data_IF_190566031035
#
_entry.id   IF_190566031035
#
_cell.length_a   1.000
_cell.length_b   1.000
_cell.length_c   1.000
_cell.angle_alpha   90.00
_cell.angle_beta   90.00
_cell.angle_gamma   90.00
#
_symmetry.space_group_name_H-M   'P 1'
#
loop_
_entity.id
_entity.type
_entity.pdbx_description
1 polymer ?
#
# COMPACT_ATOMS: atom_id res chain seq x y z
N UNK A 1 -4.59 20.84 -4.32
CA UNK A 1 -3.96 20.29 -5.98
C UNK A 1 -4.08 20.93 -7.08
N UNK A 2 -3.67 22.00 -7.69
CA UNK A 2 -3.64 22.47 -9.17
C UNK A 2 -3.55 21.64 -10.19
N UNK A 3 -4.05 21.51 -11.41
CA UNK A 3 -4.13 20.72 -12.25
C UNK A 3 -4.44 19.29 -12.98
N UNK A 4 -5.06 18.30 -11.55
CA UNK A 4 -5.56 16.92 -11.92
C UNK A 4 -6.86 17.23 -11.68
N UNK A 5 -7.54 16.07 -11.97
CA UNK A 5 -8.80 15.95 -12.15
C UNK A 5 -9.37 14.93 -10.55
N UNK A 6 -9.24 15.31 -9.65
CA UNK A 6 -9.64 14.59 -8.41
C UNK A 6 -11.06 14.04 -8.36
N UNK A 7 -11.63 13.79 -9.07
CA UNK A 7 -13.39 13.27 -9.41
C UNK A 7 -12.70 11.86 -9.48
N UNK A 8 -11.73 10.95 -9.87
CA UNK A 8 -11.65 9.61 -10.00
C UNK A 8 -11.11 9.29 -8.68
N UNK A 9 -10.27 10.06 -8.13
CA UNK A 9 -9.63 10.27 -6.16
C UNK A 9 -10.76 10.14 -5.24
N UNK A 10 -11.92 11.24 -5.57
CA UNK A 10 -13.37 11.03 -4.61
C UNK A 10 -14.16 9.81 -4.86
N UNK A 11 -14.23 9.37 -6.07
CA UNK A 11 -14.89 8.21 -6.43
C UNK A 11 -14.13 6.88 -5.72
N UNK A 12 -13.11 6.75 -5.80
CA UNK A 12 -12.15 5.25 -5.29
C UNK A 12 -12.53 5.57 -3.94
N UNK A 13 -12.11 6.61 -3.11
CA UNK A 13 -12.60 7.20 -1.67
C UNK A 13 -13.82 6.81 -1.41
N UNK A 14 -14.78 6.59 -2.08
CA UNK A 14 -16.48 6.08 -2.08
C UNK A 14 -16.39 5.25 -1.99
N UNK A 15 -15.87 4.14 -2.99
CA UNK A 15 -15.72 2.75 -2.97
C UNK A 15 -15.23 2.61 -1.99
N UNK A 16 -14.42 2.83 -0.91
CA UNK A 16 -13.39 2.42 0.07
C UNK A 16 -14.13 2.11 1.32
N UNK A 17 -14.95 3.63 1.89
CA UNK A 17 -16.02 4.22 2.12
C UNK A 17 -16.91 2.79 2.54
N UNK A 18 -17.97 2.59 0.87
CA UNK A 18 -18.75 1.70 1.11
C UNK A 18 -18.03 0.09 1.33
N UNK A 19 -17.04 -0.25 0.77
CA UNK A 19 -16.59 -0.87 1.31
C UNK A 19 -16.03 -1.40 3.04
N UNK A 20 -15.71 -0.20 4.00
CA UNK A 20 -16.18 -0.35 5.55
C UNK A 20 -17.34 -0.44 6.00
N UNK A 21 -18.18 0.37 5.33
CA UNK A 21 -19.53 -0.13 5.90
C UNK A 21 -20.27 -1.92 5.40
N UNK A 22 -19.92 -2.12 4.42
CA UNK A 22 -20.12 -3.56 4.54
C UNK A 22 -19.45 -4.32 5.44
N UNK A 23 -17.88 -4.25 5.24
CA UNK A 23 -17.51 -4.33 6.88
C UNK A 23 -18.34 -4.82 8.15
N UNK A 24 -18.34 -3.51 8.19
CA UNK A 24 -18.72 -3.14 9.50
C UNK A 24 -20.47 -3.94 10.07
N UNK A 25 -21.06 -4.12 8.84
CA UNK A 25 -22.96 -4.66 8.99
C UNK A 25 -22.54 -5.71 9.23
N UNK A 26 -21.23 -6.72 8.86
CA UNK A 26 -20.94 -8.28 8.80
C UNK A 26 -20.19 -8.43 10.22
N UNK A 27 -19.82 -7.48 11.26
CA UNK A 27 -18.90 -7.57 12.27
C UNK A 27 -19.72 -8.22 13.33
N UNK A 28 -21.50 -8.56 13.28
CA UNK A 28 -21.81 -8.97 14.83
C UNK A 28 -21.41 -10.39 15.54
N UNK A 29 -20.34 -10.59 14.73
CA UNK A 29 -20.12 -12.01 15.21
C UNK A 29 -18.49 -12.12 15.37
N UNK A 30 -17.60 -11.13 15.45
CA UNK A 30 -15.88 -10.88 15.72
C UNK A 30 -15.41 -9.95 15.77
N UNK A 31 -14.61 -9.40 16.56
CA UNK A 31 -14.41 -8.49 17.48
C UNK A 31 -12.98 -7.58 16.92
N UNK A 32 -12.91 -8.53 15.24
CA UNK A 32 -11.04 -8.59 14.97
C UNK A 32 -10.65 -7.52 13.63
N UNK A 33 -12.16 -6.75 13.07
CA UNK A 33 -11.52 -6.19 11.60
C UNK A 33 -11.73 -4.79 11.88
N UNK A 34 -10.78 -3.93 11.69
CA UNK A 34 -10.69 -2.75 11.57
C UNK A 34 -10.96 -1.80 10.42
N UNK A 35 -11.63 -1.10 10.16
CA UNK A 35 -12.17 -0.37 8.84
C UNK A 35 -10.41 -0.12 8.12
N UNK A 36 -10.29 0.10 6.64
CA UNK A 36 -9.61 0.68 6.48
C UNK A 36 -9.78 2.40 6.52
N UNK A 37 -8.35 2.71 6.20
CA UNK A 37 -8.08 4.20 7.06
C UNK A 37 -8.35 5.31 5.30
N UNK A 38 -9.95 5.73 5.15
CA UNK A 38 -10.54 6.21 3.92
C UNK A 38 -9.82 8.09 4.52
N UNK A 39 -9.52 9.11 3.32
CA UNK A 39 -9.62 10.33 3.59
C UNK A 39 -10.35 11.09 2.71
N UNK A 40 -10.62 12.58 3.22
CA UNK A 40 -11.78 13.93 2.28
C UNK A 40 -11.06 13.72 0.53
N UNK A 41 -11.84 13.45 -0.58
CA UNK A 41 -11.36 14.27 -1.43
C UNK A 41 -12.62 14.96 -2.57
N UNK A 42 -13.11 16.29 -1.73
CA UNK A 42 -13.47 17.06 -2.43
C UNK A 42 -13.03 17.54 -3.68
N UNK A 43 -13.52 17.69 -4.64
CA UNK A 43 -13.30 18.32 -6.89
C UNK A 43 -14.23 19.22 -6.00
N UNK A 44 -13.49 20.44 -6.66
CA UNK A 44 -13.98 21.89 -6.86
C UNK A 44 -14.44 22.20 -8.21
N UNK A 45 -13.38 21.57 -9.09
CA UNK A 45 -13.58 21.86 -10.45
C UNK A 45 -12.43 20.50 -11.42
N UNK A 46 -12.82 20.28 -12.83
CA UNK A 46 -12.63 19.50 -13.30
C UNK A 46 -10.54 19.42 -13.34
N UNK A 47 -10.10 20.45 -12.79
CA UNK A 47 -8.29 20.61 -12.74
C UNK A 47 -8.43 21.54 -11.55
N UNK A 48 -9.39 21.47 -10.31
CA UNK A 48 -8.71 21.59 -8.98
C UNK A 48 -9.74 20.79 -7.63
N UNK A 49 -9.41 20.81 -6.92
CA UNK A 49 -9.89 19.89 -5.43
C UNK A 49 -9.03 20.35 -4.02
N UNK A 50 -9.55 19.55 -3.47
CA UNK A 50 -9.44 19.70 -1.86
C UNK A 50 -9.00 17.94 -1.53
N UNK A 51 -8.04 18.11 -0.88
CA UNK A 51 -7.35 16.70 -0.59
C UNK A 51 -7.08 16.53 0.76
N UNK A 52 -7.88 15.74 2.11
CA UNK A 52 -7.26 15.98 3.17
C UNK A 52 -6.18 15.41 3.41
N UNK A 53 -5.35 16.25 4.40
CA UNK A 53 -4.08 15.82 4.98
C UNK A 53 -4.39 14.48 6.05
N UNK A 54 -3.32 13.58 5.64
CA UNK A 54 -3.18 12.05 6.40
C UNK A 54 -2.78 12.51 7.54
N UNK A 55 -3.09 13.17 8.76
CA UNK A 55 -1.93 13.87 9.70
C UNK A 55 -1.63 12.21 10.42
N UNK A 56 -0.45 12.74 10.88
CA UNK A 56 0.58 11.73 12.36
C UNK A 56 0.76 10.92 11.22
N UNK A 57 0.84 10.71 9.55
CA UNK A 57 1.62 9.46 8.59
C UNK A 57 2.79 10.19 8.19
N UNK A 58 3.60 9.04 7.96
CA UNK A 58 4.85 9.31 7.50
C UNK A 58 4.80 8.48 5.86
N UNK A 59 5.67 8.62 5.10
CA UNK A 59 5.74 7.78 3.80
C UNK A 59 6.58 6.55 4.09
N UNK A 60 6.63 5.49 3.35
CA UNK A 60 7.28 4.36 3.59
C UNK A 60 8.35 4.83 3.15
N UNK A 61 8.74 5.48 1.77
CA UNK A 61 10.33 6.14 1.07
C UNK A 61 10.63 6.99 2.10
N UNK A 62 9.97 8.07 2.51
CA UNK A 62 11.03 8.72 3.69
C UNK A 62 11.59 8.21 4.70
N UNK A 63 10.42 7.08 5.43
CA UNK A 63 10.94 6.15 6.73
C UNK A 63 12.27 5.36 6.05
N UNK A 64 11.79 3.96 5.10
CA UNK A 64 12.81 3.24 4.73
C UNK A 64 14.66 3.60 4.04
N UNK A 65 13.61 4.86 2.99
CA UNK A 65 15.00 5.31 2.35
C UNK A 65 15.32 6.48 2.60
N UNK A 66 14.80 7.54 3.24
CA UNK A 66 14.66 9.04 3.20
C UNK A 66 14.89 9.32 1.90
N UNK A 67 14.36 10.99 1.76
CA UNK A 67 13.41 11.60 1.03
C UNK A 67 14.91 12.16 0.02
N UNK A 68 15.68 11.71 0.55
CA UNK A 68 17.18 11.85 -0.83
C UNK A 68 17.49 10.38 -1.00
N UNK A 69 16.85 9.39 -0.86
CA UNK A 69 17.33 8.20 -1.14
C UNK A 69 18.90 7.90 -1.16
N UNK A 70 19.16 8.31 0.07
CA UNK A 70 20.90 8.18 0.73
C UNK A 70 20.80 7.75 2.27
N UNK A 71 19.64 7.64 3.06
CA UNK A 71 19.38 7.60 4.48
C UNK A 71 18.14 6.39 4.70
N UNK A 72 17.57 7.12 5.82
CA UNK A 72 16.75 6.11 5.92
C UNK A 72 16.69 4.79 7.13
N UNK A 73 15.76 4.15 7.38
CA UNK A 73 16.06 2.93 8.22
C UNK A 73 17.41 2.19 7.76
N UNK A 74 17.22 1.92 6.48
CA UNK A 74 18.21 0.93 6.01
C UNK A 74 19.64 1.29 5.73
N UNK A 75 19.55 2.54 6.01
CA UNK A 75 21.33 3.16 6.26
C UNK A 75 21.27 2.85 7.93
N UNK A 76 20.46 3.30 8.63
CA UNK A 76 20.33 3.61 9.83
C UNK A 76 20.76 2.24 10.82
N UNK A 77 20.00 1.22 10.82
CA UNK A 77 20.21 -0.21 11.10
C UNK A 77 20.86 -1.21 10.16
N UNK A 78 21.83 -0.89 8.78
CA UNK A 78 22.46 -1.90 8.37
C UNK A 78 23.26 -0.52 7.55
N UNK A 79 24.51 0.19 7.88
CA UNK A 79 25.07 1.00 7.30
C UNK A 79 25.88 0.09 6.16
N UNK A 80 26.21 -1.16 6.22
CA UNK A 80 27.24 -1.95 5.66
C UNK A 80 26.51 -2.36 3.93
N UNK A 81 25.08 -2.53 4.14
CA UNK A 81 24.40 -2.90 3.08
C UNK A 81 24.49 -1.74 2.10
N UNK A 82 24.29 -2.16 0.54
CA UNK A 82 23.88 -1.42 -0.37
C UNK A 82 22.88 -0.51 -0.08
N UNK A 83 22.96 0.90 -0.51
CA UNK A 83 22.37 1.99 -0.25
C UNK A 83 21.00 1.47 -1.37
N UNK A 84 19.80 1.99 -1.54
CA UNK A 84 19.04 2.05 -2.22
C UNK A 84 19.01 2.84 -3.77
N UNK A 85 19.47 3.83 -4.18
CA UNK A 85 20.26 4.75 -4.96
C UNK A 85 20.92 3.62 -5.69
N UNK A 86 22.06 3.11 -4.75
CA UNK A 86 22.60 2.27 -6.10
C UNK A 86 22.27 0.97 -6.40
N UNK A 87 21.07 0.49 -5.36
CA UNK A 87 20.39 -0.77 -6.23
C UNK A 87 19.91 -0.46 -7.57
N UNK A 88 18.81 1.10 -7.20
CA UNK A 88 18.51 1.43 -8.62
C UNK A 88 19.36 1.37 -9.66
N UNK A 89 20.41 1.94 -9.69
CA UNK A 89 21.55 2.10 -10.37
C UNK A 89 21.96 0.68 -11.55
N UNK A 90 22.27 -0.33 -10.20
CA UNK A 90 22.73 -1.21 -10.81
C UNK A 90 21.30 -1.68 -11.55
N UNK A 91 20.17 -1.95 -11.25
CA UNK A 91 19.55 -2.71 -12.28
C UNK A 91 18.88 -1.79 -13.31
N UNK A 92 19.06 -0.42 -13.41
CA UNK A 92 18.61 0.35 -14.63
C UNK A 92 20.12 -0.12 -15.48
N UNK A 93 21.57 -0.17 -15.05
CA UNK A 93 22.80 -0.47 -15.93
C UNK A 93 22.57 -1.83 -16.83
N UNK A 94 21.92 -2.87 -15.59
CA UNK A 94 21.68 -3.87 -16.41
C UNK A 94 20.73 -4.37 -17.19
N UNK A 95 19.90 -3.44 -17.09
CA UNK A 95 18.50 -3.86 -17.71
C UNK A 95 18.96 -4.42 -19.30
N UNK A 96 19.50 -4.18 -20.15
CA UNK A 96 20.01 -4.23 -21.20
C UNK A 96 21.01 -5.33 -21.14
N UNK A 97 20.78 -6.79 -21.21
CA UNK A 97 21.31 -7.89 -22.27
C UNK A 97 21.77 -8.75 -20.21
N UNK A 98 21.26 -8.96 -19.30
CA UNK A 98 21.80 -9.72 -18.22
C UNK A 98 19.85 -10.16 -18.19
N UNK A 99 20.18 -11.44 -16.92
CA UNK A 99 18.95 -11.89 -16.56
C UNK A 99 18.48 -11.18 -15.57
N UNK A 100 17.64 -10.06 -15.58
CA UNK A 100 16.84 -9.39 -14.89
C UNK A 100 16.48 -10.15 -13.22
N UNK A 101 16.13 -11.27 -13.24
CA UNK A 101 15.80 -12.31 -12.16
C UNK A 101 17.07 -12.70 -11.35
N UNK A 102 18.19 -12.36 -12.38
CA UNK A 102 19.61 -12.92 -11.07
C UNK A 102 20.24 -11.53 -10.51
N UNK A 103 20.28 -10.92 -10.89
CA UNK A 103 20.57 -9.60 -10.88
C UNK A 103 19.47 -9.01 -9.54
N UNK A 104 18.32 -8.84 -9.92
CA UNK A 104 17.61 -8.58 -8.28
C UNK A 104 17.62 -9.48 -7.36
N UNK A 105 17.95 -10.73 -7.69
CA UNK A 105 18.16 -11.97 -6.34
C UNK A 105 19.45 -11.69 -5.89
N UNK A 106 20.75 -10.71 -6.30
CA UNK A 106 21.98 -10.49 -5.95
C UNK A 106 21.78 -9.57 -4.84
N UNK A 107 21.06 -8.57 -5.80
CA UNK A 107 20.53 -7.15 -4.59
C UNK A 107 20.16 -7.51 -3.60
N UNK A 108 19.04 -8.49 -3.39
CA UNK A 108 18.50 -9.03 -2.19
C UNK A 108 19.20 -9.61 -1.42
N UNK A 109 20.59 -10.47 -1.88
CA UNK A 109 21.41 -10.68 -0.69
C UNK A 109 22.16 -9.62 -0.06
N UNK A 110 22.19 -8.14 -1.00
CA UNK A 110 22.79 -7.21 0.18
C UNK A 110 21.85 -6.46 0.69
N UNK A 111 21.02 -6.47 0.66
CA UNK A 111 19.66 -5.62 1.06
C UNK A 111 18.85 -6.56 1.76
N UNK A 112 19.11 -6.22 3.10
CA UNK A 112 18.00 -6.99 3.92
C UNK A 112 16.93 -6.14 4.54
N UNK A 113 15.50 -6.48 4.38
CA UNK A 113 14.64 -6.11 5.04
C UNK A 113 14.96 -5.42 6.75
N UNK A 114 14.31 -4.09 6.79
CA UNK A 114 14.38 -3.52 7.94
C UNK A 114 13.49 -2.66 9.08
N UNK A 115 11.88 -3.45 7.95
CA UNK A 115 10.46 -2.22 8.58
C UNK A 115 10.31 -3.46 9.43
N UNK A 116 10.57 -3.87 10.11
CA UNK A 116 9.84 -4.53 11.72
C UNK A 116 10.52 -4.13 13.06
N UNK A 117 11.94 -2.82 12.58
CA UNK A 117 12.44 -1.88 13.52
C UNK A 117 11.45 -0.63 13.87
N UNK A 118 10.64 -0.21 12.75
CA UNK A 118 9.71 0.67 12.94
C UNK A 118 8.94 0.64 13.87
N UNK A 119 8.14 -1.35 13.59
CA UNK A 119 7.84 -1.41 15.34
C UNK A 119 8.11 -1.33 16.37
N UNK A 120 9.50 -1.82 16.67
CA UNK A 120 10.51 -2.15 17.66
C UNK A 120 10.78 -0.51 17.97
N UNK A 121 11.11 0.30 17.36
CA UNK A 121 11.19 1.68 18.21
C UNK A 121 9.71 2.40 18.45
N UNK A 122 8.59 1.83 17.93
CA UNK A 122 8.02 2.56 18.25
C UNK A 122 6.63 2.19 19.61
N UNK A 123 6.85 1.51 19.35
CA UNK A 123 5.38 0.55 20.59
C UNK A 123 6.68 -0.04 20.92
N UNK A 124 6.95 0.34 22.44
CA UNK A 124 7.45 -0.63 23.34
C UNK A 124 6.79 -1.45 24.41
N UNK A 125 5.56 -1.42 24.80
CA UNK A 125 4.81 -2.13 24.98
C UNK A 125 4.32 -3.35 24.38
N UNK A 126 4.52 -4.83 24.79
CA UNK A 126 4.13 -6.01 24.44
C UNK A 126 2.29 -5.86 24.28
N UNK A 127 1.74 -5.07 24.86
CA UNK A 127 0.05 -5.06 24.01
C UNK A 127 0.30 -3.52 22.78
N UNK A 128 0.58 -3.07 23.12
CA UNK A 128 0.64 -1.95 21.83
C UNK A 128 1.38 -2.39 20.86
N UNK A 129 2.76 -3.04 20.95
CA UNK A 129 3.02 -3.88 19.84
C UNK A 129 2.54 -4.81 19.12
N UNK A 130 1.80 -5.54 20.03
CA UNK A 130 0.54 -6.46 19.05
C UNK A 130 -0.64 -6.02 18.70
N UNK A 131 -1.00 -5.19 18.79
CA UNK A 131 -2.46 -4.77 18.66
C UNK A 131 -1.74 -3.46 17.46
N UNK A 132 -0.44 -3.05 17.13
CA UNK A 132 0.29 -2.39 16.28
C UNK A 132 0.04 -3.11 15.17
N UNK A 133 1.20 -4.74 15.75
CA UNK A 133 1.25 -5.69 14.22
C UNK A 133 -0.42 -5.93 14.26
N UNK A 134 -1.39 -6.60 14.43
CA UNK A 134 -2.30 -6.61 14.24
C UNK A 134 -3.04 -5.86 13.18
N UNK A 135 -3.36 -4.41 13.70
CA UNK A 135 -3.95 -3.23 13.22
C UNK A 135 -3.04 -3.33 11.35
N UNK A 136 -1.63 -3.03 11.17
CA UNK A 136 -0.62 -3.33 10.51
C UNK A 136 -0.95 -4.43 9.38
N UNK A 137 -1.06 -5.79 9.63
CA UNK A 137 -1.29 -7.25 8.62
C UNK A 137 -3.17 -6.99 8.34
N UNK A 138 -3.61 -6.53 9.23
CA UNK A 138 -5.31 -6.00 8.88
C UNK A 138 -5.03 -4.88 7.64
N UNK A 139 -4.60 -4.09 7.82
CA UNK A 139 -4.29 -2.63 6.82
C UNK A 139 -3.75 -3.29 5.62
N UNK A 140 -2.55 -4.10 5.53
CA UNK A 140 -1.73 -4.44 4.70
C UNK A 140 -2.43 -5.74 3.78
N UNK A 141 -3.32 -6.81 4.11
CA UNK A 141 -4.08 -7.61 3.72
C UNK A 141 -5.50 -7.01 2.91
N UNK A 142 -6.07 -5.86 3.95
CA UNK A 142 -7.15 -5.23 2.59
C UNK A 142 -6.91 -4.65 1.78
N UNK A 143 -5.80 -3.81 1.90
CA UNK A 143 -5.21 -2.85 0.81
C UNK A 143 -4.69 -4.10 -0.33
N UNK A 144 -4.09 -4.99 -0.12
CA UNK A 144 -3.83 -6.11 -1.36
C UNK A 144 -4.62 -6.33 -1.73
N UNK A 145 -5.74 -6.98 -1.34
CA UNK A 145 -7.25 -7.45 -1.89
C UNK A 145 -7.79 -6.00 -2.96
N UNK A 146 -7.96 -4.81 -2.07
CA UNK A 146 -8.83 -3.88 -2.50
C UNK A 146 -7.56 -3.81 -3.79
N UNK A 147 -6.51 -3.49 -3.79
CA UNK A 147 -5.64 -3.06 -4.87
C UNK A 147 -6.11 -4.34 -6.05
N UNK A 148 -5.83 -5.22 -5.60
CA UNK A 148 -6.64 -6.60 -6.65
C UNK A 148 -7.83 -6.28 -7.68
N UNK A 149 -8.73 -6.22 -6.60
CA UNK A 149 -9.63 -5.74 -7.11
C UNK A 149 -10.49 -4.47 -7.90
N UNK A 150 -9.97 -3.54 -7.73
CA UNK A 150 -9.98 -2.38 -8.09
C UNK A 150 -8.87 -2.44 -9.43
N UNK A 151 -7.66 -2.75 -9.18
CA UNK A 151 -6.84 -3.14 -10.46
C UNK A 151 -5.97 -1.36 -10.32
N UNK A 152 -5.40 -1.25 -8.91
CA UNK A 152 -4.68 0.07 -8.79
C UNK A 152 -3.12 -0.31 -8.62
N UNK A 153 -2.75 0.75 -9.17
CA UNK A 153 -1.23 0.83 -9.98
C UNK A 153 -0.66 1.58 -9.23
N UNK A 154 0.50 2.07 -9.08
CA UNK A 154 1.51 3.50 -9.09
C UNK A 154 1.48 3.27 -7.56
N UNK A 155 1.39 2.35 -7.46
CA UNK A 155 1.48 1.79 -5.66
C UNK A 155 3.15 1.68 -5.19
N UNK A 156 4.17 3.15 -5.49
CA UNK A 156 5.22 3.15 -5.21
C UNK A 156 5.56 3.50 -3.48
N UNK A 157 6.26 3.58 -3.05
CA UNK A 157 6.82 3.90 -1.83
C UNK A 157 6.38 5.32 -0.98
N UNK A 158 6.13 5.94 -2.05
CA UNK A 158 5.89 7.62 -1.26
C UNK A 158 3.93 7.59 -1.14
N UNK A 159 3.36 6.79 -1.84
CA UNK A 159 2.01 6.06 -1.80
C UNK A 159 1.39 5.90 -1.14
N UNK A 160 2.44 4.76 -0.31
CA UNK A 160 2.12 4.03 1.08
C UNK A 160 2.61 4.80 1.98
N UNK A 161 1.62 5.39 3.43
CA UNK A 161 2.18 5.54 4.25
C UNK A 161 1.81 4.92 5.39
N UNK A 162 2.64 5.37 6.37
CA UNK A 162 2.15 4.16 7.64
C UNK A 162 1.86 5.13 9.05
N UNK A 163 0.62 5.10 9.53
CA UNK A 163 0.30 5.96 10.26
C UNK A 163 1.62 5.39 11.66
N UNK A 164 2.17 6.92 12.43
CA UNK A 164 3.38 6.86 13.55
C UNK A 164 2.60 6.13 14.75
N UNK A 165 1.53 6.49 14.88
CA UNK A 165 1.27 6.08 16.53
C UNK A 165 -0.13 4.77 16.69
N UNK A 166 -0.70 4.45 15.09
CA UNK A 166 -1.57 3.46 15.33
C UNK A 166 -0.61 2.11 14.93
N UNK A 167 0.53 2.00 13.96
CA UNK A 167 0.96 1.25 12.74
C UNK A 167 0.01 0.44 11.54
N UNK A 168 -1.18 1.40 10.96
CA UNK A 168 -1.93 0.95 9.90
C UNK A 168 -1.27 1.71 8.39
N UNK A 169 -1.52 1.09 7.16
CA UNK A 169 -1.13 1.85 6.79
C UNK A 169 -2.77 2.50 5.75
N UNK A 170 -1.73 3.33 5.27
CA UNK A 170 -2.97 4.25 4.67
C UNK A 170 -2.33 4.52 3.17
N UNK A 171 -2.69 4.64 1.71
CA UNK A 171 -2.02 4.17 0.18
C UNK A 171 -3.52 5.78 0.33
N UNK A 172 -2.65 6.62 -0.85
CA UNK A 172 -2.91 7.97 -1.07
C UNK A 172 -2.67 7.69 -2.62
N UNK A 173 -2.94 9.00 -3.73
CA UNK A 173 -2.75 8.95 -4.68
C UNK A 173 -3.57 7.73 -5.47
N UNK A 174 -4.57 8.04 -5.93
CA UNK A 174 -5.37 6.57 -6.39
C UNK A 174 -6.03 6.86 -7.65
N UNK A 175 -5.36 7.76 -8.53
CA UNK A 175 -5.78 8.30 -9.85
C UNK A 175 -5.70 6.85 -10.83
N UNK A 176 -4.67 5.75 -10.70
CA UNK A 176 -4.25 4.63 -11.60
C UNK A 176 -5.09 3.56 -10.93
N UNK A 177 -5.97 3.78 -11.43
CA UNK A 177 -6.91 2.84 -11.64
C UNK A 177 -7.35 1.24 -12.95
N UNK A 178 -7.82 0.16 -13.02
CA UNK A 178 -8.38 -0.53 -13.90
C UNK A 178 -7.10 -0.99 -14.76
N UNK A 179 -6.33 -0.78 -14.02
CA UNK A 179 -4.67 -1.88 -14.72
C UNK A 179 -4.16 -0.71 -15.56
N UNK A 180 -4.18 0.86 -15.69
CA UNK A 180 -3.72 1.46 -16.43
C UNK A 180 -2.25 1.12 -16.43
N UNK A 181 -1.92 1.25 -15.18
CA UNK A 181 0.00 0.94 -14.96
C UNK A 181 0.39 -0.24 -15.62
N UNK A 182 -0.84 -1.45 -15.83
CA UNK A 182 -0.24 -2.46 -16.75
C UNK A 182 -0.62 -2.11 -18.46
N UNK A 183 -1.47 -1.33 -18.30
CA UNK A 183 -1.50 -1.17 -19.72
C UNK A 183 -0.62 0.12 -20.79
N UNK A 184 -0.63 1.06 -20.30
CA UNK A 184 -0.38 2.05 -20.47
C UNK A 184 1.57 2.96 -19.89
N UNK A 185 2.04 2.14 -19.20
CA UNK A 185 3.41 2.91 -18.70
C UNK A 185 4.16 1.63 -19.05
N UNK A 186 5.61 2.45 -20.49
CA UNK A 186 6.31 1.84 -20.75
C UNK A 186 6.86 0.66 -20.44
N UNK A 187 7.08 0.81 -19.30
CA UNK A 187 7.63 -0.31 -18.27
C UNK A 187 6.22 -0.64 -17.22
N UNK A 188 5.58 -2.20 -17.68
CA UNK A 188 4.33 -2.29 -17.15
C UNK A 188 4.57 -2.90 -15.93
N UNK A 189 3.95 -2.73 -14.68
CA UNK A 189 3.56 -3.16 -13.46
C UNK A 189 2.94 -4.58 -13.39
N UNK A 190 3.38 -5.17 -13.58
CA UNK A 190 2.83 -6.88 -13.50
C UNK A 190 2.07 -7.14 -12.50
N UNK A 191 2.28 -6.73 -11.47
CA UNK A 191 1.85 -7.25 -9.88
C UNK A 191 0.69 -6.88 -9.28
N UNK A 192 -0.14 -7.50 -9.40
CA UNK A 192 -1.59 -7.19 -8.70
C UNK A 192 -1.39 -6.58 -7.39
N UNK A 193 -0.50 -5.90 -6.46
CA UNK A 193 -0.36 -5.37 -5.06
C UNK A 193 1.30 -5.17 -4.53
N UNK A 194 1.26 -4.52 -3.99
CA UNK A 194 2.82 -4.53 -3.74
C UNK A 194 3.04 -5.47 -1.89
N UNK A 195 3.12 -6.07 -2.17
CA UNK A 195 3.90 -6.67 -1.08
C UNK A 195 5.57 -7.58 -1.12
N UNK A 196 6.52 -6.71 -0.81
CA UNK A 196 7.86 -6.36 -0.93
C UNK A 196 8.41 -7.27 0.33
N UNK A 197 9.77 -7.52 0.01
CA UNK A 197 10.35 -7.65 1.51
C UNK A 197 10.57 -7.30 2.91
N UNK A 198 10.36 -6.09 2.56
CA UNK A 198 10.25 -4.80 3.37
C UNK A 198 8.40 -4.50 4.09
N UNK A 199 7.22 -4.91 3.16
CA UNK A 199 6.45 -5.20 3.96
C UNK A 199 5.87 -6.43 4.59
N UNK A 200 6.76 -7.18 4.19
CA UNK A 200 6.55 -8.85 5.01
C UNK A 200 7.28 -9.19 6.34
N UNK A 201 8.20 -7.94 6.58
CA UNK A 201 8.97 -8.03 7.35
C UNK A 201 8.30 -7.81 8.84
N UNK A 202 7.50 -6.85 9.32
CA UNK A 202 6.64 -6.87 10.44
C UNK A 202 5.93 -7.99 10.40
N UNK A 203 5.59 -8.85 9.59
CA UNK A 203 4.74 -9.92 9.83
C UNK A 203 5.59 -11.10 10.67
N UNK A 204 6.82 -10.75 11.06
CA UNK A 204 7.70 -11.90 11.94
C UNK A 204 7.59 -13.02 11.46
N UNK A 205 7.27 -14.31 12.33
CA UNK A 205 7.17 -15.12 12.34
C UNK A 205 5.82 -16.02 11.52
N UNK A 206 4.98 -15.12 11.67
CA UNK A 206 3.54 -15.42 10.95
C UNK A 206 3.77 -15.20 9.53
N UNK A 207 4.62 -14.45 8.88
CA UNK A 207 4.72 -13.80 7.64
C UNK A 207 3.56 -13.90 6.76
N UNK A 208 3.60 -14.53 5.70
CA UNK A 208 2.44 -14.03 4.37
C UNK A 208 0.98 -15.16 5.19
N UNK A 209 1.67 -16.62 5.03
CA UNK A 209 0.74 -17.46 5.32
C UNK A 209 -0.20 -17.90 6.71
N UNK A 210 0.18 -16.78 7.52
CA UNK A 210 -0.55 -16.37 8.89
C UNK A 210 -1.77 -15.81 8.82
N UNK A 211 -1.87 -15.12 9.59
CA UNK A 211 -3.13 -14.22 9.82
C UNK A 211 -3.30 -13.18 8.59
N UNK A 212 -2.46 -12.58 7.59
CA UNK A 212 -2.27 -11.77 6.70
C UNK A 212 -3.33 -12.62 5.27
N UNK A 213 -2.95 -14.17 5.28
CA UNK A 213 -3.66 -14.73 4.33
C UNK A 213 -5.26 -15.05 4.93
N UNK A 214 -5.63 -15.19 5.77
CA UNK A 214 -6.92 -15.51 6.43
C UNK A 214 -7.65 -14.06 6.24
N UNK A 215 -7.34 -12.92 6.35
CA UNK A 215 -7.71 -11.81 6.75
C UNK A 215 -7.83 -11.31 5.10
N UNK A 216 -6.88 -11.94 4.17
CA UNK A 216 -7.11 -11.82 3.19
C UNK A 216 -8.25 -12.20 2.37
N UNK A 217 -8.38 -13.77 2.46
CA UNK A 217 -9.44 -14.55 1.99
C UNK A 217 -10.71 -14.12 2.63
N UNK A 218 -11.45 -14.01 3.70
CA UNK A 218 -11.98 -12.85 3.95
C UNK A 218 -12.67 -11.78 3.20
N UNK A 219 -11.43 -10.72 3.39
CA UNK A 219 -11.86 -9.87 2.48
C UNK A 219 -12.14 -9.59 1.30
N UNK A 220 -11.77 -10.54 0.73
CA UNK A 220 -12.18 -11.06 -1.11
C UNK A 220 -13.41 -12.22 -0.77
N UNK A 221 -13.78 -12.37 0.34
CA UNK A 221 -14.80 -12.89 0.33
C UNK A 221 -15.95 -12.20 0.14
N UNK A 222 -16.23 -11.00 1.26
CA UNK A 222 -16.95 -10.34 1.36
C UNK A 222 -17.38 -9.17 -0.03
N UNK A 223 -16.00 -8.84 -0.59
CA UNK A 223 -15.92 -8.06 -1.61
C UNK A 223 -16.50 -8.69 -2.99
N UNK A 224 -16.52 -10.02 -3.01
CA UNK A 224 -17.56 -11.26 -3.51
C UNK A 224 -19.21 -11.21 -3.99
N UNK A 225 -18.78 -11.24 -2.24
CA UNK A 225 -20.49 -11.37 -2.46
C UNK A 225 -21.49 -9.89 -2.25
N UNK A 226 -20.81 -8.82 -2.07
CA UNK A 226 -21.10 -7.59 -2.33
C UNK A 226 -20.73 -7.00 -3.70
N UNK A 227 -20.14 -8.08 -4.91
CA UNK A 227 -19.72 -7.51 -6.36
C UNK A 227 -20.79 -6.35 -6.97
N UNK A 228 -21.74 -6.66 -6.59
CA UNK A 228 -22.75 -6.12 -7.45
C UNK A 228 -23.08 -4.23 -6.91
N UNK A 229 -22.66 -3.86 -5.90
CA UNK A 229 -22.30 -2.78 -5.16
C UNK A 229 -21.22 -2.42 -5.77
N UNK A 230 -19.91 -2.83 -5.63
CA UNK A 230 -18.41 -2.37 -6.29
C UNK A 230 -18.54 -1.95 -7.67
N UNK A 231 -19.31 -3.26 -8.89
CA UNK A 231 -19.10 -2.65 -10.35
C UNK A 231 -20.50 -1.63 -9.96
N UNK A 232 -20.99 -1.20 -9.20
CA UNK A 232 -21.98 -0.58 -9.54
C UNK A 232 -21.10 1.21 -9.75
N UNK A 233 -20.39 0.99 -8.84
CA UNK A 233 -19.82 2.40 -8.27
C UNK A 233 -18.30 2.18 -9.60
N UNK A 234 -17.56 1.09 -9.45
CA UNK A 234 -16.89 1.01 -10.80
C UNK A 234 -17.06 1.43 -12.18
N UNK A 235 -18.31 0.95 -12.69
CA UNK A 235 -19.17 1.37 -13.51
C UNK A 235 -19.33 2.99 -13.60
N UNK A 236 -19.46 3.83 -13.08
CA UNK A 236 -19.99 5.63 -12.77
C UNK A 236 -18.22 5.39 -13.01
N UNK A 237 -17.16 4.66 -12.73
CA UNK A 237 -15.82 5.69 -12.62
C UNK A 237 -15.21 5.53 -14.06
N UNK A 238 -15.63 4.16 -14.70
CA UNK A 238 -15.65 4.36 -16.18
C UNK A 238 -16.26 5.57 -16.84
N UNK A 239 -17.02 6.18 -16.71
CA UNK A 239 -17.68 7.43 -17.12
C UNK A 239 -16.79 8.70 -17.34
N UNK A 240 -15.77 8.37 -16.28
CA UNK A 240 -14.65 9.68 -15.79
C UNK A 240 -12.76 8.84 -17.07
N UNK A 241 -13.32 8.33 -17.72
CA UNK A 241 -12.28 7.74 -18.59
C UNK A 241 -11.84 8.04 -19.94
N UNK A 242 -13.40 8.77 -20.69
CA UNK A 242 -13.50 8.94 -21.70
C UNK A 242 -13.57 10.49 -21.85
#
# INVERSE_FOLDING_TARGET
MIGEDLRQDSLVQQLFSVQNLIMEQNQRSSSTFSPLRTYSVIPLSPNCGIIEWCEGTTSLCSYLIGDKKDGGAHAYYRPNDILGSKAQQIMKSRQNGYNTTEVFLEICKNIQPVFRHFFYSKFNNSKDFHEAIDRYTQSLAQWSIVCYVVGLGDRHLNNILIDVKRGELVHIDLGQIFEFSKRSLPIPERIPFRLTRDLVDPLLIDGVYGHLKDIAVHTMKHMRENARVIVGIASSLQQFQD
#
